data_IF_467005204579
#
_entry.id   IF_467005204579
#
_cell.length_a   1.000
_cell.length_b   1.000
_cell.length_c   1.000
_cell.angle_alpha   90.00
_cell.angle_beta   90.00
_cell.angle_gamma   90.00
#
_symmetry.space_group_name_H-M   'P 1'
#
loop_
_entity.id
_entity.type
_entity.pdbx_description
1 polymer ?
#
# COMPACT_ATOMS: atom_id res chain seq x y z
N UNK A 1 -14.73 28.24 -6.22
CA UNK A 1 -13.29 28.83 -5.67
C UNK A 1 -12.76 28.24 -4.61
N UNK A 2 -13.40 27.76 -3.88
CA UNK A 2 -12.78 26.78 -2.32
C UNK A 2 -12.08 26.04 -2.99
N UNK A 3 -12.20 25.37 -3.81
CA UNK A 3 -11.03 23.99 -4.46
C UNK A 3 -9.62 25.08 -5.19
N UNK A 4 -10.07 26.07 -5.86
CA UNK A 4 -9.05 26.70 -6.64
C UNK A 4 -7.98 27.22 -5.22
N UNK A 5 -8.64 27.65 -4.40
CA UNK A 5 -8.25 28.72 -3.47
C UNK A 5 -7.19 27.35 -2.57
N UNK A 6 -7.52 25.80 -2.05
CA UNK A 6 -7.21 25.54 -1.51
C UNK A 6 -5.90 24.48 -2.42
N UNK A 7 -6.11 24.22 -4.03
CA UNK A 7 -5.13 24.25 -4.72
C UNK A 7 -3.68 25.19 -4.56
N UNK A 8 -3.91 26.03 -4.88
CA UNK A 8 -2.92 27.42 -4.69
C UNK A 8 -2.35 27.09 -3.43
N UNK A 9 -2.69 27.12 -2.27
CA UNK A 9 -2.41 26.93 -1.12
C UNK A 9 -1.52 25.93 -0.91
N UNK A 10 -2.22 24.54 -1.22
CA UNK A 10 -1.21 23.58 -1.08
C UNK A 10 -0.12 23.56 -2.08
N UNK A 11 -0.22 24.26 -3.13
CA UNK A 11 1.18 24.35 -3.96
C UNK A 11 2.13 25.16 -3.14
N UNK A 12 1.74 25.95 -2.81
CA UNK A 12 2.46 27.35 -1.87
C UNK A 12 3.17 26.57 -0.55
N UNK A 13 2.65 25.97 0.40
CA UNK A 13 2.76 25.25 1.69
C UNK A 13 3.40 23.97 1.05
N UNK A 14 3.57 23.16 -0.23
CA UNK A 14 4.61 22.03 -0.87
C UNK A 14 5.65 22.81 -1.16
N UNK A 15 5.96 24.03 -1.86
CA UNK A 15 6.99 24.41 -2.05
C UNK A 15 7.73 25.02 -0.95
N UNK A 16 7.00 25.74 0.20
CA UNK A 16 7.45 26.33 1.60
C UNK A 16 8.49 24.78 2.36
N UNK A 17 7.59 24.02 2.49
CA UNK A 17 7.90 22.40 3.22
C UNK A 17 9.15 22.40 2.22
N UNK A 18 10.03 21.87 1.11
CA UNK A 18 10.57 21.09 0.44
C UNK A 18 12.11 22.44 0.46
N UNK A 19 11.87 24.13 1.08
CA UNK A 19 12.37 24.51 1.11
C UNK A 19 13.20 24.71 2.48
N UNK A 20 12.53 24.05 3.68
CA UNK A 20 12.37 24.24 4.57
C UNK A 20 13.58 23.06 5.57
N UNK A 21 14.73 23.50 6.33
CA UNK A 21 15.25 22.38 6.82
C UNK A 21 14.69 21.46 7.90
N UNK A 22 13.82 21.53 7.99
CA UNK A 22 12.80 20.30 8.81
C UNK A 22 11.83 19.39 7.78
N UNK A 23 11.99 18.58 7.30
CA UNK A 23 11.44 17.65 6.99
C UNK A 23 11.08 16.88 7.46
N UNK A 24 11.54 16.14 8.23
CA UNK A 24 11.17 15.01 9.20
C UNK A 24 9.69 15.46 10.24
N UNK A 25 8.72 15.66 9.55
CA UNK A 25 7.22 16.18 9.94
C UNK A 25 6.42 14.94 9.79
N UNK A 26 5.23 14.56 10.45
CA UNK A 26 4.33 13.90 9.69
C UNK A 26 3.63 14.92 8.98
N UNK A 27 2.10 13.73 7.90
CA UNK A 27 1.47 14.58 7.57
C UNK A 27 0.61 15.46 8.19
N UNK A 28 0.10 15.24 9.23
CA UNK A 28 -1.01 16.17 10.16
C UNK A 28 -0.17 17.16 10.53
N UNK A 29 0.88 17.37 11.31
CA UNK A 29 1.93 18.31 11.51
C UNK A 29 1.75 19.03 10.31
N UNK A 30 2.05 18.77 9.33
CA UNK A 30 1.96 19.86 7.81
C UNK A 30 0.80 20.35 7.76
N UNK A 31 -0.35 20.00 7.52
CA UNK A 31 -1.49 20.39 7.56
C UNK A 31 -1.73 20.93 8.60
N UNK A 32 -1.44 21.18 9.93
CA UNK A 32 -1.56 22.00 11.32
C UNK A 32 -0.83 23.15 11.04
N UNK A 33 0.29 22.96 10.58
CA UNK A 33 1.23 24.13 10.16
C UNK A 33 0.70 24.93 9.35
N UNK A 34 -0.50 24.78 8.08
CA UNK A 34 -0.32 25.55 6.94
C UNK A 34 -1.95 25.34 6.59
N UNK A 35 -2.50 26.92 6.22
CA UNK A 35 -4.05 27.09 6.12
C UNK A 35 -4.07 26.78 4.78
N UNK A 36 -4.52 25.29 4.87
CA UNK A 36 -5.23 24.80 3.09
C UNK A 36 -6.76 24.48 3.64
N UNK A 37 -7.27 25.16 2.26
CA UNK A 37 -9.15 25.15 2.32
C UNK A 37 -9.93 23.79 2.69
N UNK A 38 -10.78 23.42 4.02
CA UNK A 38 -10.98 22.32 4.61
C UNK A 38 -11.75 21.79 3.38
N UNK A 39 -12.38 21.88 2.07
CA UNK A 39 -13.07 21.34 1.59
C UNK A 39 -12.28 20.85 0.56
N UNK A 40 -11.28 21.39 0.47
CA UNK A 40 -10.28 20.75 -0.62
C UNK A 40 -9.42 19.47 -0.38
N UNK A 41 -8.73 20.15 0.93
CA UNK A 41 -7.80 18.68 1.88
C UNK A 41 -8.54 17.66 1.53
N UNK A 42 -10.17 17.24 2.44
CA UNK A 42 -10.46 16.60 2.92
C UNK A 42 -11.75 15.85 1.50
N UNK A 43 -12.00 16.97 0.41
CA UNK A 43 -12.62 16.37 -0.90
C UNK A 43 -11.72 16.11 -1.93
N UNK A 44 -10.60 16.44 -1.81
CA UNK A 44 -9.40 16.13 -3.46
C UNK A 44 -8.65 15.41 -3.02
N UNK A 45 -7.94 15.90 -1.82
CA UNK A 45 -6.37 15.49 -1.70
C UNK A 45 -6.67 13.88 -0.25
N UNK A 46 -7.22 14.33 0.29
CA UNK A 46 -7.39 12.87 1.23
C UNK A 46 -7.87 11.66 0.60
N UNK A 47 -8.91 11.46 -0.41
CA UNK A 47 -9.07 10.39 -1.57
C UNK A 47 -7.83 10.06 -2.46
N UNK A 48 -7.18 11.11 -2.32
CA UNK A 48 -5.93 10.47 -3.44
C UNK A 48 -5.13 9.86 -2.46
N UNK A 49 -4.78 10.11 -1.35
CA UNK A 49 -4.11 9.52 -0.63
C UNK A 49 -4.57 8.48 0.46
N UNK A 50 -5.28 8.41 0.46
CA UNK A 50 -6.35 7.03 0.79
C UNK A 50 -6.14 6.38 -0.40
N UNK A 51 -6.33 6.17 -1.36
CA UNK A 51 -5.63 5.40 -2.66
C UNK A 51 -4.72 4.66 -2.32
N UNK A 52 -3.64 5.40 -2.09
CA UNK A 52 -3.06 5.21 -2.21
C UNK A 52 -2.08 4.50 -0.63
N UNK A 53 -2.36 4.88 0.29
CA UNK A 53 -1.95 4.57 1.73
C UNK A 53 -2.86 3.65 2.07
N UNK A 54 -4.14 2.99 1.97
CA UNK A 54 -5.19 2.42 1.67
C UNK A 54 -5.40 2.28 3.14
N UNK A 55 -5.06 2.79 4.48
CA UNK A 55 -4.89 3.47 5.96
C UNK A 55 -6.50 4.12 5.74
N UNK A 56 -6.75 4.08 7.31
CA UNK A 56 -7.72 5.13 7.70
C UNK A 56 -7.22 6.14 7.72
N UNK A 57 -7.75 7.66 7.98
CA UNK A 57 -7.48 8.87 7.53
C UNK A 57 -6.94 9.39 9.03
N UNK A 58 -7.31 8.66 9.52
CA UNK A 58 -5.75 8.88 11.30
C UNK A 58 -4.53 8.58 11.13
N UNK A 59 -4.04 7.49 10.70
CA UNK A 59 -2.86 6.62 10.36
C UNK A 59 -2.31 7.40 9.10
N UNK A 60 -3.25 7.98 7.76
CA UNK A 60 -2.45 8.41 6.80
C UNK A 60 -1.79 10.12 7.37
N UNK A 61 -2.54 10.39 8.86
CA UNK A 61 -2.10 11.79 9.29
C UNK A 61 -0.41 11.28 9.53
N UNK A 62 -0.18 9.83 10.11
CA UNK A 62 0.76 9.28 10.75
C UNK A 62 2.09 9.44 10.26
N UNK A 63 1.79 9.46 9.19
CA UNK A 63 2.95 9.11 7.93
C UNK A 63 3.73 10.69 7.76
N UNK A 64 5.33 9.85 7.58
CA UNK A 64 6.31 10.68 6.57
C UNK A 64 5.57 12.18 5.88
N UNK A 65 5.44 13.16 6.13
CA UNK A 65 5.40 14.22 5.09
C UNK A 65 6.05 14.15 4.05
N UNK A 66 7.05 13.98 3.78
CA UNK A 66 8.03 13.85 2.76
C UNK A 66 7.27 13.21 1.04
N UNK A 67 7.56 11.88 1.61
CA UNK A 67 6.95 11.63 0.48
C UNK A 67 5.76 11.52 0.18
N UNK A 68 4.45 11.73 0.58
CA UNK A 68 3.16 12.10 0.26
C UNK A 68 2.97 13.03 -0.64
N UNK A 69 3.98 14.43 0.15
CA UNK A 69 3.74 15.62 -0.45
C UNK A 69 4.73 15.56 -2.11
N UNK A 70 5.67 14.48 -2.02
CA UNK A 70 6.86 14.88 -3.03
C UNK A 70 5.46 14.13 -4.43
N UNK A 71 4.43 12.81 -3.96
CA UNK A 71 3.86 12.37 -4.75
C UNK A 71 2.70 13.33 -5.17
N UNK A 72 2.00 14.46 -4.22
CA UNK A 72 0.82 15.42 -4.60
C UNK A 72 1.93 16.42 -5.62
N UNK A 73 3.30 16.49 -5.20
CA UNK A 73 3.83 18.01 -6.02
C UNK A 73 3.99 17.31 -7.69
N UNK A 74 4.22 15.98 -8.07
CA UNK A 74 4.12 15.16 -9.29
C UNK A 74 2.87 15.48 -9.93
N UNK A 75 1.75 14.95 -8.76
CA UNK A 75 0.47 15.25 -9.67
C UNK A 75 -0.08 17.06 -10.16
N UNK A 76 0.40 17.61 -9.27
CA UNK A 76 -0.28 19.00 -9.17
C UNK A 76 0.93 19.74 -10.63
N UNK A 77 2.30 18.93 -10.63
CA UNK A 77 2.91 19.44 -11.61
C UNK A 77 2.05 18.98 -13.40
N UNK A 78 1.48 17.82 -13.40
CA UNK A 78 1.19 17.38 -14.18
C UNK A 78 1.59 16.08 -14.80
N UNK A 79 2.38 15.30 -13.91
CA UNK A 79 2.86 13.99 -14.61
C UNK A 79 1.13 12.98 -14.75
N UNK A 80 1.33 12.09 -15.77
CA UNK A 80 0.87 11.35 -16.39
C UNK A 80 0.90 10.13 -15.06
N UNK A 81 -0.15 9.47 -14.98
CA UNK A 81 -0.45 8.15 -14.06
C UNK A 81 -0.45 7.72 -15.44
N UNK A 82 0.07 6.49 -15.87
CA UNK A 82 0.47 5.42 -16.48
C UNK A 82 0.06 4.23 -16.06
N UNK A 83 -0.85 2.67 -16.63
CA UNK A 83 -0.69 1.96 -16.91
C UNK A 83 0.20 1.26 -17.66
N UNK A 84 0.49 -0.25 -17.22
CA UNK A 84 1.29 -1.20 -17.55
C UNK A 84 0.64 -1.95 -18.42
N UNK A 85 0.96 -1.90 -20.05
CA UNK A 85 0.15 -3.05 -21.04
C UNK A 85 0.51 -4.52 -20.70
N UNK A 86 -0.36 -5.22 -20.89
CA UNK A 86 -0.96 -6.65 -19.98
C UNK A 86 -1.04 -6.82 -18.55
N UNK A 87 -0.79 -5.50 -17.56
CA UNK A 87 -1.42 -5.44 -16.64
C UNK A 87 0.15 -6.34 -15.39
N UNK A 88 -0.50 -6.76 -14.42
CA UNK A 88 0.91 -6.84 -13.34
C UNK A 88 1.13 -8.36 -13.98
N UNK A 89 0.40 -9.44 -14.35
CA UNK A 89 1.16 -10.54 -15.19
C UNK A 89 2.39 -10.46 -16.07
N UNK A 90 2.28 -9.00 -17.04
CA UNK A 90 2.88 -8.85 -18.02
C UNK A 90 4.47 -8.77 -17.08
N UNK A 91 4.27 -7.36 -16.51
CA UNK A 91 5.65 -7.11 -15.12
C UNK A 91 5.92 -8.02 -14.90
N UNK A 92 5.41 -8.93 -13.70
CA UNK A 92 5.61 -10.12 -13.22
C UNK A 92 7.13 -11.39 -14.19
N UNK A 93 5.98 -11.97 -15.23
CA UNK A 93 6.52 -12.38 -16.32
C UNK A 93 8.02 -12.07 -16.91
N UNK A 94 7.95 -10.74 -16.44
CA UNK A 94 9.13 -9.86 -17.78
C UNK A 94 10.31 -9.66 -15.94
N UNK A 95 9.85 -9.50 -14.88
CA UNK A 95 11.22 -9.83 -13.87
C UNK A 95 11.57 -11.02 -13.33
N UNK A 96 10.65 -11.95 -13.66
CA UNK A 96 11.05 -13.14 -13.24
C UNK A 96 12.06 -14.43 -14.23
N UNK A 97 12.00 -13.47 -15.53
CA UNK A 97 12.63 -14.06 -16.80
C UNK A 97 14.22 -14.93 -16.12
N UNK A 98 14.41 -15.82 -16.43
CA UNK A 98 15.61 -16.91 -16.22
C UNK A 98 15.43 -17.18 -14.95
N UNK A 99 14.70 -16.92 -14.03
CA UNK A 99 14.57 -17.12 -12.31
C UNK A 99 13.57 -18.56 -12.26
N UNK A 100 14.41 -19.37 -11.66
CA UNK A 100 13.75 -20.58 -11.31
C UNK A 100 12.45 -20.32 -9.96
N UNK A 101 11.26 -21.11 -10.62
CA UNK A 101 10.17 -20.32 -9.56
C UNK A 101 9.60 -21.69 -9.31
N UNK A 102 9.02 -21.69 -7.53
CA UNK A 102 8.86 -22.95 -7.43
C UNK A 102 7.29 -22.77 -6.60
N UNK A 103 6.12 -22.48 -7.54
CA UNK A 103 4.89 -22.33 -6.73
C UNK A 103 4.21 -23.69 -5.78
N UNK A 104 3.40 -22.91 -5.25
CA UNK A 104 2.98 -23.80 -4.27
C UNK A 104 3.98 -24.40 -3.28
N UNK A 105 4.90 -24.19 -3.16
CA UNK A 105 5.65 -24.48 -2.29
C UNK A 105 5.99 -23.61 -1.31
N UNK A 106 5.05 -23.47 -0.05
CA UNK A 106 4.28 -22.87 1.58
C UNK A 106 6.31 -23.36 2.19
N UNK A 107 7.10 -22.26 2.56
CA UNK A 107 8.13 -22.77 3.16
C UNK A 107 7.72 -22.67 4.34
N UNK A 108 8.33 -23.44 5.44
CA UNK A 108 7.89 -24.06 6.96
C UNK A 108 8.70 -23.51 7.62
N UNK A 109 10.03 -23.63 7.28
CA UNK A 109 11.59 -23.50 8.17
C UNK A 109 12.52 -22.28 7.10
N UNK A 110 13.52 -21.98 7.92
CA UNK A 110 14.42 -20.77 7.43
C UNK A 110 15.47 -20.88 8.49
N UNK A 111 17.03 -21.74 8.55
CA UNK A 111 17.20 -22.20 9.94
C UNK A 111 18.80 -21.68 8.98
N UNK A 112 19.70 -21.32 9.56
CA UNK A 112 21.26 -21.14 9.40
C UNK A 112 21.85 -22.04 9.71
N UNK A 113 23.10 -22.18 9.20
CA UNK A 113 24.06 -22.92 8.92
C UNK A 113 25.19 -23.00 8.74
N UNK A 114 26.51 -23.66 8.59
CA UNK A 114 28.00 -23.57 8.62
C UNK A 114 28.02 -23.41 6.72
N UNK A 115 27.49 -24.18 5.99
CA UNK A 115 27.21 -24.39 4.95
C UNK A 115 26.08 -23.60 4.24
N UNK A 116 25.17 -22.84 4.33
CA UNK A 116 24.23 -21.79 4.42
C UNK A 116 23.20 -21.71 5.32
N UNK A 117 21.95 -21.37 4.31
CA UNK A 117 20.60 -21.03 4.74
C UNK A 117 19.84 -22.41 4.56
N UNK A 118 19.57 -23.41 5.08
CA UNK A 118 18.32 -24.22 5.00
C UNK A 118 16.92 -23.60 5.15
N UNK A 119 16.38 -24.04 3.84
CA UNK A 119 14.89 -24.07 3.64
C UNK A 119 14.32 -25.14 3.83
N UNK A 120 12.99 -25.21 4.14
CA UNK A 120 12.14 -26.58 4.14
C UNK A 120 10.86 -25.88 3.97
N UNK A 121 10.25 -26.58 2.78
CA UNK A 121 8.83 -26.58 2.32
C UNK A 121 7.66 -27.03 3.31
N UNK A 122 6.61 -27.05 2.86
CA UNK A 122 4.72 -27.82 3.44
C UNK A 122 4.94 -29.41 3.06
N UNK A 123 5.95 -29.26 2.00
CA UNK A 123 5.81 -30.97 1.27
C UNK A 123 7.82 -31.77 2.29
N UNK A 124 8.12 -31.17 3.14
CA UNK A 124 9.15 -31.74 3.88
C UNK A 124 10.33 -31.59 2.86
N UNK A 125 10.60 -31.12 1.55
CA UNK A 125 11.37 -30.77 0.71
C UNK A 125 12.89 -29.49 1.38
N UNK A 126 13.95 -30.02 1.15
CA UNK A 126 14.63 -29.50 1.55
C UNK A 126 15.90 -28.72 0.98
N UNK A 127 16.12 -28.10 0.70
CA UNK A 127 17.43 -26.91 -0.10
C UNK A 127 18.25 -26.10 1.06
N UNK A 128 19.53 -25.94 0.35
CA UNK A 128 20.17 -24.88 1.07
C UNK A 128 21.03 -23.84 -0.19
N UNK A 129 21.03 -22.57 0.35
CA UNK A 129 21.23 -21.57 -0.29
C UNK A 129 22.14 -21.08 0.46
N UNK A 130 23.32 -19.99 -0.46
CA UNK A 130 24.19 -19.05 0.13
C UNK A 130 23.76 -18.29 1.40
N UNK A 131 22.55 -17.47 0.73
CA UNK A 131 21.73 -16.54 1.01
C UNK A 131 20.76 -16.56 0.76
N UNK A 132 19.99 -15.86 1.82
CA UNK A 132 18.11 -16.00 1.12
C UNK A 132 17.58 -14.42 1.33
N UNK A 133 16.34 -14.54 0.54
CA UNK A 133 16.17 -13.01 0.77
C UNK A 133 14.72 -13.49 1.50
N UNK A 134 13.90 -12.86 2.25
CA UNK A 134 12.43 -12.99 2.78
C UNK A 134 11.56 -11.65 2.01
N UNK A 135 11.08 -12.08 1.35
CA UNK A 135 10.12 -10.62 1.00
C UNK A 135 8.95 -10.64 1.68
N UNK A 136 8.57 -11.54 2.46
CA UNK A 136 7.22 -11.84 2.98
C UNK A 136 6.70 -10.82 4.32
N UNK A 137 5.74 -10.34 4.14
CA UNK A 137 5.27 -9.12 5.19
C UNK A 137 5.91 -9.86 6.32
N UNK A 138 5.88 -8.96 7.13
CA UNK A 138 6.62 -8.90 8.87
C UNK A 138 5.84 -9.62 9.63
N UNK A 139 4.72 -9.52 9.38
CA UNK A 139 3.34 -10.14 10.24
C UNK A 139 3.57 -11.59 10.06
N UNK A 140 4.28 -12.11 9.38
CA UNK A 140 3.82 -13.34 8.91
C UNK A 140 5.36 -14.31 9.11
N UNK A 141 6.28 -14.08 9.28
CA UNK A 141 7.69 -13.86 9.27
C UNK A 141 7.86 -15.28 10.66
N UNK A 142 7.26 -15.33 11.53
CA UNK A 142 7.30 -16.13 12.44
C UNK A 142 6.43 -17.88 12.44
N UNK A 143 5.84 -18.06 10.98
CA UNK A 143 5.70 -18.73 10.63
C UNK A 143 6.26 -19.92 10.22
N UNK A 144 7.57 -19.49 9.38
CA UNK A 144 9.27 -20.40 9.08
C UNK A 144 10.39 -19.67 9.75
N UNK A 145 10.34 -18.53 10.39
CA UNK A 145 11.67 -18.13 11.18
C UNK A 145 10.90 -18.35 12.84
N UNK A 146 10.95 -19.16 13.50
CA UNK A 146 10.47 -20.00 14.52
C UNK A 146 11.77 -19.88 15.80
N UNK A 147 12.87 -19.54 15.05
CA UNK A 147 13.97 -20.49 16.03
C UNK A 147 15.13 -19.15 17.02
N UNK A 148 15.39 -19.44 17.45
CA UNK A 148 16.39 -18.37 18.33
C UNK A 148 17.52 -17.84 17.70
N UNK A 149 18.00 -18.31 16.43
CA UNK A 149 18.85 -17.71 15.65
C UNK A 149 18.47 -16.21 15.39
N UNK A 150 16.89 -16.30 15.02
CA UNK A 150 16.37 -15.05 14.21
C UNK A 150 15.76 -14.21 15.84
N UNK A 151 15.53 -14.59 16.76
CA UNK A 151 14.93 -14.09 17.89
C UNK A 151 15.28 -12.24 17.88
N UNK A 152 16.42 -11.78 17.39
CA UNK A 152 16.45 -10.51 17.55
C UNK A 152 15.88 -9.35 16.35
N UNK A 153 15.69 -10.40 15.09
CA UNK A 153 15.45 -9.66 13.99
C UNK A 153 13.97 -10.31 14.11
N UNK A 154 13.15 -11.10 14.36
CA UNK A 154 11.87 -11.01 14.86
C UNK A 154 11.59 -10.44 15.73
N UNK A 155 11.95 -9.62 16.77
CA UNK A 155 11.78 -8.61 18.15
C UNK A 155 11.58 -7.34 16.98
N UNK A 156 12.52 -7.13 16.10
CA UNK A 156 12.83 -5.85 15.46
C UNK A 156 11.24 -6.11 13.99
N UNK A 157 11.51 -6.98 13.62
CA UNK A 157 10.28 -7.24 12.53
C UNK A 157 8.41 -6.85 13.17
N UNK A 158 8.63 -7.60 14.44
CA UNK A 158 7.14 -7.49 14.92
C UNK A 158 6.81 -5.74 15.17
N UNK A 159 7.88 -5.11 15.37
CA UNK A 159 7.41 -3.82 15.73
C UNK A 159 6.47 -3.00 14.03
N UNK A 160 6.49 -3.59 12.84
CA UNK A 160 5.75 -2.91 12.01
C UNK A 160 4.30 -3.21 12.02
N UNK A 161 3.77 -1.86 11.93
CA UNK A 161 2.44 -2.37 12.12
C UNK A 161 1.36 -2.39 11.08
N UNK A 162 0.37 -3.09 10.90
CA UNK A 162 -0.28 -3.45 9.92
C UNK A 162 -2.19 -2.65 10.18
N UNK A 163 -2.57 -2.63 9.01
CA UNK A 163 -4.24 -2.13 9.33
C UNK A 163 -4.58 -3.55 8.30
N UNK A 164 -5.77 -3.69 8.52
CA UNK A 164 -6.73 -4.42 7.97
C UNK A 164 -7.76 -3.90 6.90
N UNK A 165 -8.09 -4.28 5.59
CA UNK A 165 -9.29 -3.78 4.78
C UNK A 165 -9.84 -4.72 4.32
N UNK A 166 -11.32 -4.07 3.61
CA UNK A 166 -11.99 -5.20 2.91
C UNK A 166 -11.57 -4.74 1.62
N UNK A 167 -11.76 -5.48 0.35
CA UNK A 167 -11.57 -5.72 -0.73
C UNK A 167 -12.98 -6.54 -0.91
N UNK A 168 -13.98 -5.84 -1.98
CA UNK A 168 -14.82 -6.62 -2.38
C UNK A 168 -15.10 -6.47 -4.07
N UNK A 169 -15.53 -7.31 -4.86
CA UNK A 169 -15.49 -7.50 -5.89
C UNK A 169 -17.03 -7.15 -6.28
N UNK A 170 -17.64 -6.76 -7.19
CA UNK A 170 -18.73 -6.91 -6.88
C UNK A 170 -19.98 -6.07 -8.25
N UNK A 171 -21.37 -6.38 -8.37
CA UNK A 171 -21.65 -5.76 -9.58
C UNK A 171 -22.74 -4.98 -9.19
N UNK A 172 -23.11 -4.06 -7.94
CA UNK A 172 -23.50 -3.35 -7.10
C UNK A 172 -23.46 -1.66 -7.60
N UNK A 173 -24.25 -1.40 -8.46
CA UNK A 173 -24.51 0.03 -8.86
C UNK A 173 -24.24 0.84 -8.26
N UNK A 174 -25.14 0.58 -6.99
CA UNK A 174 -25.61 1.76 -5.11
C UNK A 174 -24.14 2.60 -5.43
N UNK A 175 -22.89 2.12 -5.63
CA UNK A 175 -21.70 2.67 -5.11
C UNK A 175 -21.65 3.68 -5.89
N UNK A 176 -22.06 4.24 -6.98
CA UNK A 176 -21.56 5.20 -7.59
C UNK A 176 -22.91 6.19 -8.05
N UNK A 177 -22.18 6.93 -8.58
CA UNK A 177 -22.75 8.19 -9.18
C UNK A 177 -24.77 8.15 -10.02
N UNK A 178 -25.89 8.17 -9.56
CA UNK A 178 -26.53 7.68 -9.66
C UNK A 178 -26.99 8.18 -11.64
N UNK A 179 -26.48 9.02 -12.19
CA UNK A 179 -26.61 9.05 -13.54
C UNK A 179 -24.80 8.44 -14.00
N UNK A 180 -24.98 7.50 -14.72
CA UNK A 180 -24.04 7.05 -15.61
C UNK A 180 -23.01 8.10 -15.83
N UNK A 181 -23.51 8.98 -16.66
CA UNK A 181 -22.46 9.69 -17.70
C UNK A 181 -21.72 10.75 -16.09
N UNK A 182 -21.64 10.44 -14.90
CA UNK A 182 -21.34 10.86 -13.91
C UNK A 182 -20.31 9.94 -13.25
N UNK A 183 -20.31 9.25 -14.01
CA UNK A 183 -19.08 7.56 -13.47
C UNK A 183 -17.77 8.04 -13.82
N UNK A 184 -16.51 7.99 -12.87
CA UNK A 184 -15.72 8.08 -13.10
C UNK A 184 -14.66 6.90 -13.22
N UNK A 185 -13.56 6.68 -13.22
CA UNK A 185 -12.75 5.20 -13.13
C UNK A 185 -12.34 5.01 -11.74
N UNK A 186 -12.28 5.82 -11.03
CA UNK A 186 -12.36 6.10 -9.62
C UNK A 186 -13.41 6.88 -9.07
N UNK A 187 -14.17 6.52 -8.54
CA UNK A 187 -15.12 6.74 -7.24
C UNK A 187 -14.66 7.30 -5.94
N UNK A 188 -15.02 8.00 -5.45
CA UNK A 188 -14.62 8.18 -4.00
C UNK A 188 -16.12 8.59 -2.98
N UNK A 189 -16.33 7.62 -1.83
CA UNK A 189 -17.46 8.29 -1.23
C UNK A 189 -16.80 8.35 0.40
N UNK A 190 -17.53 9.03 1.31
CA UNK A 190 -17.07 9.23 2.73
C UNK A 190 -17.78 9.81 3.05
N UNK A 191 -18.06 9.47 4.66
CA UNK A 191 -19.02 10.07 5.47
C UNK A 191 -18.49 11.70 5.93
N UNK A 192 -19.60 12.35 6.57
CA UNK A 192 -19.83 13.86 7.01
C UNK A 192 -18.86 14.32 7.55
N UNK A 193 -18.33 13.07 8.25
CA UNK A 193 -17.04 13.59 9.18
C UNK A 193 -15.71 13.63 9.09
N UNK A 194 -15.84 12.75 8.01
CA UNK A 194 -14.55 12.62 7.30
C UNK A 194 -13.70 11.38 8.02
N UNK A 195 -14.37 10.71 8.65
CA UNK A 195 -13.86 9.70 9.27
C UNK A 195 -13.68 8.13 8.60
N UNK A 196 -14.77 7.58 7.44
CA UNK A 196 -15.07 6.74 6.75
C UNK A 196 -14.90 7.25 5.72
N UNK A 197 -14.08 5.97 4.69
CA UNK A 197 -13.70 6.64 3.37
C UNK A 197 -13.77 5.18 2.72
N UNK A 198 -14.58 5.24 1.61
CA UNK A 198 -14.13 4.07 0.45
C UNK A 198 -13.61 4.56 -0.98
N UNK A 199 -13.23 3.70 -1.78
CA UNK A 199 -12.85 3.87 -3.06
C UNK A 199 -13.46 3.17 -3.89
N UNK A 200 -13.93 3.06 -5.30
CA UNK A 200 -14.29 2.53 -5.93
C UNK A 200 -13.62 2.49 -7.49
N UNK A 201 -13.61 1.49 -8.16
CA UNK A 201 -12.60 1.28 -9.38
C UNK A 201 -13.80 0.77 -10.22
N UNK A 202 -14.10 1.60 -11.45
CA UNK A 202 -14.97 0.71 -12.63
C UNK A 202 -13.85 -0.32 -13.51
N UNK A 203 -14.31 -1.08 -13.17
CA UNK A 203 -13.27 -2.12 -13.77
C UNK A 203 -12.99 -2.33 -15.15
N UNK A 204 -14.49 -1.98 -16.18
CA UNK A 204 -14.79 -2.29 -17.33
C UNK A 204 -13.88 -1.30 -17.94
N UNK A 205 -14.29 -0.09 -17.12
CA UNK A 205 -13.00 1.37 -17.96
C UNK A 205 -10.98 1.08 -17.62
N UNK A 206 -11.07 0.23 -17.02
CA UNK A 206 -9.48 0.07 -17.37
C UNK A 206 -8.93 -1.33 -17.12
N UNK A 207 -10.47 -2.38 -17.56
CA UNK A 207 -9.44 -3.88 -18.10
C UNK A 207 -10.57 -4.36 -19.26
N UNK A 208 -9.66 -3.88 -20.36
CA UNK A 208 -10.05 -3.96 -21.87
C UNK A 208 -10.94 -5.68 -21.97
N UNK A 209 -10.92 -6.99 -21.21
CA UNK A 209 -11.65 -7.70 -21.27
C UNK A 209 -12.83 -7.56 -20.35
N UNK A 210 -13.62 -6.68 -20.12
CA UNK A 210 -14.97 -5.86 -19.74
C UNK A 210 -15.09 -5.14 -20.51
N UNK A 211 -14.68 -4.39 -21.43
CA UNK A 211 -15.59 -3.43 -22.15
C UNK A 211 -16.71 -3.85 -22.61
N UNK A 212 -17.69 -3.63 -22.71
CA UNK A 212 -19.16 -3.54 -22.96
C UNK A 212 -19.72 -4.90 -22.32
N UNK A 213 -19.45 -5.37 -21.63
CA UNK A 213 -20.14 -6.54 -20.10
C UNK A 213 -20.76 -5.49 -19.14
N UNK A 214 -21.36 -6.28 -18.13
CA UNK A 214 -22.16 -6.12 -16.96
C UNK A 214 -21.29 -4.82 -16.10
N UNK A 215 -21.42 -4.16 -15.58
CA UNK A 215 -20.54 -3.21 -14.99
C UNK A 215 -19.78 -4.04 -13.72
N UNK A 216 -18.72 -4.02 -13.37
CA UNK A 216 -18.20 -4.76 -12.42
C UNK A 216 -17.22 -3.32 -11.81
N UNK A 217 -17.41 -3.27 -10.24
CA UNK A 217 -16.56 -2.44 -9.35
C UNK A 217 -15.71 -3.22 -8.44
N UNK A 218 -14.64 -3.16 -8.38
CA UNK A 218 -13.40 -2.85 -6.96
C UNK A 218 -13.95 -1.80 -6.20
N UNK A 219 -14.47 -2.53 -4.61
CA UNK A 219 -14.38 -1.27 -3.62
C UNK A 219 -13.50 -1.60 -2.42
N UNK A 220 -12.85 -0.93 -2.00
CA UNK A 220 -12.17 -0.97 -0.92
C UNK A 220 -12.75 0.04 0.43
N UNK A 221 -13.21 -0.80 1.62
CA UNK A 221 -13.67 -0.04 2.45
C UNK A 221 -14.99 0.39 2.34
N UNK A 222 -16.07 -0.71 1.49
CA UNK A 222 -17.46 0.06 1.52
C UNK A 222 -17.66 0.50 2.86
N UNK A 223 -18.56 2.00 2.49
CA UNK A 223 -19.35 3.14 3.86
C UNK A 223 -20.68 2.23 3.72
N UNK A 224 -21.30 2.50 2.37
CA UNK A 224 -22.20 1.80 2.02
C UNK A 224 -22.43 -0.03 1.80
N UNK A 225 -23.45 -0.78 2.11
CA UNK A 225 -23.93 -1.36 2.18
C UNK A 225 -23.51 -2.48 0.92
N UNK A 226 -23.23 -3.45 0.51
CA UNK A 226 -22.89 -3.93 -0.70
C UNK A 226 -24.01 -5.01 -0.81
N UNK A 227 -24.86 -4.98 -1.87
CA UNK A 227 -25.68 -5.98 -2.04
C UNK A 227 -24.96 -7.53 -1.57
N UNK A 228 -25.50 -8.31 -1.14
CA UNK A 228 -24.79 -9.73 -1.08
C UNK A 228 -24.79 -10.54 -2.35
N UNK A 229 -26.10 -10.58 -2.79
CA UNK A 229 -26.33 -11.06 -4.40
C UNK A 229 -25.37 -10.76 -5.37
N UNK A 230 -24.70 -9.37 -5.65
CA UNK A 230 -24.32 -9.21 -6.26
C UNK A 230 -22.71 -9.03 -5.75
N UNK A 231 -22.31 -9.14 -4.44
CA UNK A 231 -20.98 -9.58 -4.02
C UNK A 231 -20.21 -11.19 -5.31
N UNK A 232 -19.19 -10.73 -5.89
CA UNK A 232 -18.53 -11.49 -6.52
C UNK A 232 -17.45 -12.55 -6.10
N UNK A 233 -16.53 -11.66 -5.29
CA UNK A 233 -15.35 -12.03 -4.43
C UNK A 233 -15.12 -10.65 -3.04
N UNK A 234 -14.86 -11.67 -1.90
CA UNK A 234 -14.37 -10.66 -0.87
C UNK A 234 -13.35 -10.73 -0.13
N UNK A 235 -12.50 -10.27 -0.47
CA UNK A 235 -11.38 -9.87 0.55
C UNK A 235 -10.56 -9.42 1.39
N UNK A 236 -10.42 -9.82 3.53
CA UNK A 236 -9.46 -8.76 3.67
C UNK A 236 -8.30 -8.51 3.54
N UNK A 237 -7.63 -7.72 3.29
CA UNK A 237 -6.10 -8.17 2.85
C UNK A 237 -5.75 -6.78 4.34
N UNK A 238 -4.49 -7.10 4.30
CA UNK A 238 -3.81 -6.77 5.49
C UNK A 238 -2.52 -5.17 4.62
N UNK A 239 -2.51 -4.35 5.43
CA UNK A 239 -1.55 -3.31 4.90
C UNK A 239 -0.31 -2.74 5.61
N UNK A 240 0.56 -2.73 5.62
CA UNK A 240 1.75 -2.04 6.31
C UNK A 240 1.43 -0.64 6.50
N UNK A 241 1.20 -0.16 7.75
CA UNK A 241 1.47 1.44 8.46
C UNK A 241 2.64 2.20 8.21
N UNK A 242 2.72 2.87 7.54
CA UNK A 242 4.87 3.57 7.58
C UNK A 242 3.81 5.17 8.11
N UNK A 243 4.39 5.15 9.35
CA UNK A 243 4.53 6.17 10.60
C UNK A 243 6.08 6.69 10.78
N UNK A 244 6.77 7.40 11.67
CA UNK A 244 7.92 7.62 12.52
C UNK A 244 8.59 6.77 12.65
N UNK A 245 7.93 5.57 13.19
CA UNK A 245 8.49 4.06 13.85
C UNK A 245 9.08 3.56 12.47
N UNK A 246 8.65 3.17 11.54
CA UNK A 246 8.81 2.65 10.25
C UNK A 246 10.18 2.66 9.70
N UNK A 247 10.31 4.25 9.65
CA UNK A 247 11.09 5.14 8.86
C UNK A 247 12.58 4.53 10.01
N UNK A 248 12.51 4.81 11.28
CA UNK A 248 13.44 4.54 12.15
C UNK A 248 13.78 2.97 12.37
N UNK A 249 12.89 2.03 11.96
CA UNK A 249 12.82 0.38 12.14
C UNK A 249 13.54 0.01 10.66
N UNK A 250 13.02 0.87 9.95
CA UNK A 250 14.00 0.95 8.44
C UNK A 250 15.03 1.09 8.60
N UNK A 251 15.94 1.75 9.02
CA UNK A 251 17.42 2.56 9.47
C UNK A 251 17.96 1.51 10.07
N UNK A 252 17.17 0.68 11.31
CA UNK A 252 17.93 -0.09 12.15
C UNK A 252 17.97 -1.62 10.91
N UNK A 253 17.37 -2.17 10.20
CA UNK A 253 16.86 -2.88 9.06
C UNK A 253 17.95 -3.13 8.21
N UNK A 254 18.20 -1.70 7.98
CA UNK A 254 19.01 -1.52 6.86
C UNK A 254 20.80 -1.10 7.40
N UNK A 255 20.87 -1.34 8.40
CA UNK A 255 22.27 -1.33 9.28
C UNK A 255 22.64 -2.63 9.53
N UNK A 256 21.52 -3.52 9.85
CA UNK A 256 22.00 -4.88 10.36
C UNK A 256 22.34 -5.74 8.74
N UNK A 257 21.93 -5.11 7.63
CA UNK A 257 21.75 -5.99 6.11
C UNK A 257 23.52 -5.67 6.02
N UNK A 258 23.90 -4.35 6.41
CA UNK A 258 25.60 -4.59 6.20
C UNK A 258 26.27 -5.20 6.83
N UNK A 259 26.20 -5.96 7.64
CA UNK A 259 27.10 -7.11 8.61
C UNK A 259 27.28 -8.27 6.91
N UNK A 260 28.38 -8.52 6.46
CA UNK A 260 29.08 -9.16 5.48
C UNK A 260 28.79 -10.67 5.71
N UNK A 261 28.77 -10.86 7.12
CA UNK A 261 28.78 -12.31 7.37
C UNK A 261 27.04 -12.61 7.53
N UNK A 262 26.20 -12.16 7.25
CA UNK A 262 24.41 -12.04 7.10
C UNK A 262 24.10 -12.87 6.08
N UNK A 263 23.71 -14.11 6.25
CA UNK A 263 23.11 -14.94 5.08
C UNK A 263 21.79 -14.43 4.95
N UNK A 264 20.23 -13.91 5.41
CA UNK A 264 19.33 -14.15 5.67
C UNK A 264 19.19 -12.43 5.50
N UNK A 265 18.31 -12.23 4.73
CA UNK A 265 17.49 -10.79 4.41
C UNK A 265 16.46 -10.15 4.20
N UNK A 266 15.98 -8.98 4.66
CA UNK A 266 14.39 -9.11 4.45
C UNK A 266 14.12 -7.89 3.61
N UNK A 267 12.70 -7.72 3.01
CA UNK A 267 12.72 -6.88 2.21
C UNK A 267 11.21 -6.44 1.68
N UNK A 268 10.46 -7.49 2.61
CA UNK A 268 8.84 -7.66 2.14
C UNK A 268 7.88 -6.13 3.41
#
# INVERSE_FOLDING_TARGET
WRLVKGMLQLKAAIARFFKSKNQEISLAEFINNNDIEEVFWHGAVMPVLYTICTCNPKTIGEWPAKPLLTFLRQLTDGDALLRIQGGTPALVNKLIEGIEIHNSSAITQVKEQDNGVLIENALGEQRIFDRVIVATPTNKIETFLNNEQFAADIALLKKFKFEQGQLVIHTDQSVMPPKRKDWAVLSYMMDRKFTRQQFTVWLNSVEPSLVGKTPVFQTWQPVTEIDPKKIISSVTLTRAVVDSQTVALNKELQQRHKDLNRKVFYCG
#
